data_IF_803294490269
#
_entry.id   IF_803294490269
#
_cell.length_a   1.000
_cell.length_b   1.000
_cell.length_c   1.000
_cell.angle_alpha   90.00
_cell.angle_beta   90.00
_cell.angle_gamma   90.00
#
_symmetry.space_group_name_H-M   'P 1'
#
loop_
_entity.id
_entity.type
_entity.pdbx_description
1 polymer ?
#
# COMPACT_ATOMS: atom_id res chain seq x y z
N UNK A 1 16.83 12.00 71.00
CA UNK A 1 16.85 11.70 69.39
C UNK A 1 15.42 12.00 69.16
N UNK A 2 15.69 12.61 67.76
CA UNK A 2 14.41 13.20 66.99
C UNK A 2 13.55 12.58 66.19
N UNK A 3 11.99 12.75 65.91
CA UNK A 3 10.97 11.98 65.41
C UNK A 3 11.53 12.38 64.19
N UNK A 4 11.98 13.43 63.67
CA UNK A 4 12.72 13.60 62.04
C UNK A 4 14.01 12.24 62.24
N UNK A 5 14.77 12.13 62.98
CA UNK A 5 15.69 11.15 62.72
C UNK A 5 15.34 10.00 62.62
N UNK A 6 14.62 8.99 63.52
CA UNK A 6 13.14 7.89 63.54
C UNK A 6 12.69 7.78 61.98
N UNK A 7 12.27 8.60 61.52
CA UNK A 7 11.19 8.79 60.30
C UNK A 7 12.38 8.59 59.16
N UNK A 8 12.89 9.50 59.38
CA UNK A 8 14.19 8.86 57.97
C UNK A 8 14.81 7.82 57.86
N UNK A 9 15.38 7.18 59.29
CA UNK A 9 15.69 5.49 59.62
C UNK A 9 14.57 4.69 58.72
N UNK A 10 13.69 4.89 58.92
CA UNK A 10 12.56 3.93 58.64
C UNK A 10 12.28 3.65 57.13
N UNK A 11 12.52 5.15 56.76
CA UNK A 11 12.42 5.66 55.25
C UNK A 11 13.45 4.63 54.53
N UNK A 12 14.64 5.00 55.09
CA UNK A 12 16.07 4.40 54.38
C UNK A 12 15.97 2.71 54.47
N UNK A 13 15.49 2.31 55.86
CA UNK A 13 14.96 0.46 55.42
C UNK A 13 14.56 0.17 54.72
N UNK A 14 13.44 0.86 54.79
CA UNK A 14 11.95 0.62 53.36
C UNK A 14 12.35 0.23 51.99
N UNK A 15 13.32 1.57 51.65
CA UNK A 15 13.84 1.86 50.59
C UNK A 15 15.01 0.77 50.05
N UNK A 16 16.04 0.27 51.12
CA UNK A 16 16.82 -0.69 51.54
C UNK A 16 16.07 -2.14 51.20
N UNK A 17 15.25 -2.10 51.99
CA UNK A 17 14.21 -3.81 51.69
C UNK A 17 14.03 -3.60 49.92
N UNK A 18 13.18 -2.85 49.86
CA UNK A 18 12.62 -2.37 48.42
C UNK A 18 13.69 -2.85 47.19
N UNK A 19 15.00 -2.20 47.59
CA UNK A 19 16.15 -2.48 46.65
C UNK A 19 16.80 -3.87 46.60
N UNK A 20 16.88 -4.45 47.61
CA UNK A 20 17.34 -5.95 48.23
C UNK A 20 15.93 -6.91 47.29
N UNK A 21 14.90 -6.42 47.27
CA UNK A 21 13.98 -7.33 46.57
C UNK A 21 14.04 -7.60 44.94
N UNK A 22 14.05 -6.25 44.65
CA UNK A 22 13.58 -5.98 43.22
C UNK A 22 15.29 -6.23 42.87
N UNK A 23 16.25 -6.29 43.21
CA UNK A 23 17.80 -7.05 42.96
C UNK A 23 17.67 -8.47 43.27
N UNK A 24 16.77 -9.51 44.09
CA UNK A 24 16.64 -10.56 44.20
C UNK A 24 15.53 -11.22 43.39
N UNK A 25 14.94 -10.10 42.96
CA UNK A 25 13.75 -10.92 41.69
C UNK A 25 14.56 -10.82 40.95
N UNK A 26 15.37 -9.77 40.30
CA UNK A 26 16.17 -9.40 39.24
C UNK A 26 17.18 -10.96 38.84
N UNK A 27 17.57 -11.11 40.13
CA UNK A 27 18.81 -12.05 39.97
C UNK A 27 18.38 -13.83 40.08
N UNK A 28 16.60 -13.86 40.43
CA UNK A 28 15.88 -15.11 40.21
C UNK A 28 15.82 -15.32 38.77
N UNK A 29 15.37 -14.18 38.12
CA UNK A 29 14.83 -14.10 36.67
C UNK A 29 16.29 -14.28 35.51
N UNK A 30 17.28 -13.94 35.93
CA UNK A 30 17.92 -14.24 34.77
C UNK A 30 18.17 -15.53 34.62
N UNK A 31 18.23 -16.57 35.41
CA UNK A 31 18.38 -17.88 34.65
C UNK A 31 17.06 -18.23 33.94
N UNK A 32 15.65 -18.16 34.49
CA UNK A 32 14.39 -18.32 33.80
C UNK A 32 14.85 -17.79 32.34
N UNK A 33 14.95 -16.42 32.07
CA UNK A 33 15.37 -15.70 30.84
C UNK A 33 16.64 -16.10 29.68
N UNK A 34 17.44 -16.36 30.33
CA UNK A 34 18.52 -17.44 29.91
C UNK A 34 18.34 -18.91 29.56
N UNK A 35 16.84 -19.77 30.11
CA UNK A 35 16.48 -20.62 29.56
C UNK A 35 15.84 -20.98 28.54
N UNK A 36 15.06 -19.49 28.37
CA UNK A 36 14.14 -19.20 27.47
C UNK A 36 14.26 -18.86 26.14
N UNK A 37 15.50 -17.99 26.14
CA UNK A 37 16.17 -17.81 25.29
C UNK A 37 16.44 -18.66 24.62
N UNK A 38 17.12 -19.51 24.66
CA UNK A 38 18.31 -20.92 25.01
C UNK A 38 16.71 -22.08 24.04
N UNK A 39 15.59 -21.67 24.57
CA UNK A 39 14.65 -22.29 24.12
C UNK A 39 14.11 -21.90 22.89
N UNK A 40 14.38 -20.44 22.82
CA UNK A 40 13.89 -19.97 21.27
C UNK A 40 14.98 -19.81 20.56
N UNK A 41 16.02 -19.91 20.82
CA UNK A 41 17.02 -20.11 19.73
C UNK A 41 17.28 -21.52 19.47
N UNK A 42 16.83 -22.86 20.14
CA UNK A 42 16.66 -24.09 19.59
C UNK A 42 15.16 -24.11 18.81
N UNK A 43 14.67 -23.38 18.64
CA UNK A 43 13.42 -23.36 18.14
C UNK A 43 13.07 -22.54 16.80
N UNK A 44 14.44 -22.23 16.44
CA UNK A 44 14.78 -21.33 15.14
C UNK A 44 14.26 -19.34 15.48
N UNK A 45 14.25 -19.01 16.08
CA UNK A 45 14.30 -18.07 16.62
C UNK A 45 15.02 -17.08 16.54
N UNK A 46 15.59 -15.80 15.60
CA UNK A 46 16.70 -15.44 14.97
C UNK A 46 17.68 -14.88 16.42
N UNK A 47 18.55 -15.00 16.10
CA UNK A 47 19.63 -14.39 17.38
C UNK A 47 19.40 -12.86 17.26
N UNK A 48 19.13 -12.11 17.96
CA UNK A 48 19.47 -10.89 18.29
C UNK A 48 20.59 -10.06 18.70
N UNK A 49 21.68 -9.73 17.76
CA UNK A 49 22.22 -9.06 18.05
C UNK A 49 22.34 -7.20 17.71
N UNK A 50 22.17 -6.72 18.73
CA UNK A 50 21.67 -5.19 18.67
C UNK A 50 23.30 -4.83 17.76
N UNK A 51 23.23 -3.32 16.34
CA UNK A 51 23.92 -3.15 16.56
C UNK A 51 24.71 -2.24 17.22
N UNK A 52 26.46 -2.19 16.93
CA UNK A 52 27.17 -1.43 17.85
C UNK A 52 26.98 -0.37 18.66
N UNK A 53 26.11 0.72 17.44
CA UNK A 53 25.65 1.96 18.24
C UNK A 53 24.54 2.00 19.06
N UNK A 54 23.78 0.94 18.80
CA UNK A 54 22.31 0.21 19.88
C UNK A 54 22.85 -0.26 20.76
N UNK A 55 24.31 -1.34 21.01
CA UNK A 55 25.04 -1.61 22.09
C UNK A 55 25.05 -0.23 23.04
N UNK A 56 25.70 0.72 22.42
CA UNK A 56 26.14 1.87 23.52
C UNK A 56 25.19 2.26 24.35
N UNK A 57 24.25 2.48 23.59
CA UNK A 57 23.37 3.42 23.48
C UNK A 57 22.13 2.78 25.04
N UNK A 58 22.23 1.62 24.51
CA UNK A 58 21.26 0.30 25.60
C UNK A 58 22.89 0.15 26.86
N UNK A 59 23.46 0.22 26.95
CA UNK A 59 24.66 0.30 28.06
C UNK A 59 24.64 0.58 29.73
N UNK A 60 24.27 1.98 29.08
CA UNK A 60 23.61 2.27 30.08
C UNK A 60 22.20 2.66 30.44
N UNK A 61 21.02 2.48 29.73
CA UNK A 61 19.88 2.32 30.00
C UNK A 61 19.21 0.90 30.42
N UNK A 62 20.37 -0.20 29.77
CA UNK A 62 19.39 -1.81 29.95
C UNK A 62 20.13 -2.34 30.80
N UNK A 63 21.48 -1.47 31.88
CA UNK A 63 21.95 -1.94 33.20
C UNK A 63 20.33 -2.09 33.86
N UNK A 64 19.87 -0.56 33.87
CA UNK A 64 18.77 -0.44 34.75
C UNK A 64 17.85 -1.05 34.64
N UNK A 65 17.47 -1.34 33.23
CA UNK A 65 16.18 -2.29 32.86
C UNK A 65 16.38 -3.65 32.74
N UNK A 66 17.24 -4.00 32.88
CA UNK A 66 17.82 -5.70 32.85
C UNK A 66 17.26 -6.48 34.73
N UNK A 67 17.57 -5.33 35.24
CA UNK A 67 16.95 -5.60 36.69
C UNK A 67 15.61 -5.29 36.97
N UNK A 68 14.75 -6.19 36.81
CA UNK A 68 13.58 -6.16 36.86
C UNK A 68 12.54 -5.86 36.44
N UNK A 69 12.38 -6.16 35.05
CA UNK A 69 11.29 -6.16 34.28
C UNK A 69 11.34 -4.35 33.92
N UNK A 70 11.68 -3.31 34.57
CA UNK A 70 11.67 -2.44 33.92
C UNK A 70 11.71 -1.76 32.40
N UNK A 71 12.22 -2.90 31.57
CA UNK A 71 12.42 -2.50 30.18
C UNK A 71 11.12 -2.06 29.59
N UNK A 72 9.96 -2.15 29.49
CA UNK A 72 8.36 -1.62 29.73
C UNK A 72 8.53 -0.17 29.87
N UNK A 73 9.30 0.43 31.65
CA UNK A 73 8.48 1.61 31.98
C UNK A 73 10.21 2.48 30.96
N UNK A 74 11.02 1.99 30.72
CA UNK A 74 11.90 2.40 30.13
C UNK A 74 11.69 3.13 28.43
N UNK A 75 11.23 2.62 27.89
CA UNK A 75 10.53 2.39 26.59
C UNK A 75 9.79 3.55 26.64
N UNK A 76 8.44 3.37 27.72
CA UNK A 76 7.85 4.42 27.57
C UNK A 76 8.43 6.14 27.77
N UNK A 77 9.71 6.05 28.97
CA UNK A 77 10.26 7.47 29.33
C UNK A 77 10.69 7.83 27.97
N UNK A 78 11.21 6.83 27.08
CA UNK A 78 11.87 7.29 26.14
C UNK A 78 10.87 7.41 24.79
N UNK A 79 10.25 6.62 24.81
CA UNK A 79 8.83 7.71 23.75
C UNK A 79 8.64 8.59 24.08
N UNK A 80 8.14 8.96 25.30
CA UNK A 80 7.82 10.53 25.64
C UNK A 80 8.36 11.25 25.20
N UNK A 81 10.33 11.27 25.40
CA UNK A 81 11.52 12.04 25.13
C UNK A 81 11.32 12.08 23.29
N UNK A 82 10.95 11.05 23.03
CA UNK A 82 10.62 11.09 21.41
C UNK A 82 9.70 11.89 21.11
N UNK A 83 8.31 11.97 21.56
CA UNK A 83 7.46 12.69 21.22
C UNK A 83 7.89 14.24 21.41
N UNK A 84 8.51 14.50 23.05
CA UNK A 84 8.98 15.79 22.59
C UNK A 84 9.91 16.13 21.81
N UNK A 85 10.66 15.49 21.40
CA UNK A 85 12.07 15.84 20.05
C UNK A 85 11.30 15.59 18.83
N UNK A 86 10.37 15.33 18.70
CA UNK A 86 9.34 15.39 17.32
C UNK A 86 8.54 16.77 17.08
N UNK A 87 8.15 17.21 18.71
CA UNK A 87 7.10 19.18 18.82
C UNK A 87 8.26 19.73 18.94
N UNK A 88 9.66 19.73 18.71
CA UNK A 88 11.20 20.82 19.04
C UNK A 88 11.45 20.42 17.38
N UNK A 89 10.83 19.57 16.77
CA UNK A 89 11.80 19.63 15.48
C UNK A 89 12.87 19.15 15.28
N UNK A 90 13.47 18.22 16.57
CA UNK A 90 14.82 17.60 16.57
C UNK A 90 15.03 16.25 16.24
N UNK A 91 14.94 16.05 14.73
CA UNK A 91 14.49 14.81 14.13
C UNK A 91 16.16 14.12 14.66
N UNK A 92 17.26 14.29 14.79
CA UNK A 92 18.07 13.64 15.30
C UNK A 92 17.94 13.14 17.05
N UNK A 93 17.35 12.96 17.37
CA UNK A 93 17.11 13.18 19.08
C UNK A 93 15.72 12.38 18.94
N UNK A 94 14.77 12.19 18.17
CA UNK A 94 13.60 11.30 17.44
C UNK A 94 14.21 10.22 16.90
N UNK A 95 15.01 10.17 16.28
CA UNK A 95 15.80 8.97 16.00
C UNK A 95 16.41 8.20 16.66
N UNK A 96 16.96 8.60 17.60
CA UNK A 96 17.74 8.08 18.57
C UNK A 96 17.09 7.56 19.75
N UNK A 97 15.62 8.38 19.58
CA UNK A 97 14.58 7.57 20.86
C UNK A 97 14.30 6.71 20.42
N UNK A 98 13.32 7.21 19.52
CA UNK A 98 12.93 5.66 18.50
C UNK A 98 13.61 4.41 18.47
N UNK A 99 14.96 4.34 18.40
CA UNK A 99 16.38 3.79 18.18
C UNK A 99 15.94 2.49 19.97
N UNK A 100 16.12 3.58 20.97
CA UNK A 100 16.12 3.00 22.15
C UNK A 100 14.53 2.17 22.63
N UNK A 101 13.57 3.56 21.93
CA UNK A 101 12.46 1.89 22.11
C UNK A 101 12.37 0.72 21.41
N UNK A 102 12.36 0.93 20.40
CA UNK A 102 12.62 -0.37 19.64
C UNK A 102 13.57 -1.20 19.78
N UNK A 103 14.64 -0.71 20.63
CA UNK A 103 15.64 -1.75 20.75
C UNK A 103 15.31 -2.43 22.50
N UNK A 104 14.42 -1.39 23.08
CA UNK A 104 13.73 -2.44 24.55
C UNK A 104 12.66 -3.28 24.27
N UNK A 105 11.80 -2.60 23.51
CA UNK A 105 10.79 -3.98 22.83
C UNK A 105 10.50 -3.85 21.63
N UNK A 106 11.59 -4.57 21.11
CA UNK A 106 11.75 -5.22 19.64
C UNK A 106 10.25 -5.99 19.17
N UNK A 107 9.55 -6.51 19.95
CA UNK A 107 8.16 -7.41 19.52
C UNK A 107 6.75 -6.79 19.39
N UNK A 108 7.29 -5.42 19.92
CA UNK A 108 6.16 -4.24 19.81
C UNK A 108 5.84 -3.24 18.41
N UNK A 109 5.23 -4.13 18.16
CA UNK A 109 4.93 -3.47 16.43
C UNK A 109 5.03 -1.60 16.24
N UNK A 110 4.37 -0.96 16.86
CA UNK A 110 4.07 0.22 17.34
C UNK A 110 5.15 1.08 17.16
N UNK A 111 6.20 0.70 18.05
CA UNK A 111 7.33 1.31 18.24
C UNK A 111 8.22 1.62 16.84
N UNK A 112 8.14 0.33 15.82
CA UNK A 112 8.55 0.21 14.87
C UNK A 112 7.71 1.16 13.61
N UNK A 113 6.38 1.29 13.76
CA UNK A 113 5.62 2.03 13.07
C UNK A 113 5.65 3.61 13.02
N UNK A 114 5.88 3.90 14.60
CA UNK A 114 6.13 5.28 15.13
C UNK A 114 7.46 5.79 14.54
N UNK A 115 8.44 4.87 14.23
CA UNK A 115 9.90 5.37 14.27
C UNK A 115 9.92 5.23 12.43
N UNK A 116 9.62 4.80 12.09
CA UNK A 116 9.65 4.95 10.55
C UNK A 116 8.59 5.53 10.00
N UNK A 117 7.32 5.98 10.35
CA UNK A 117 6.73 7.29 10.26
C UNK A 117 7.25 8.75 10.68
N UNK A 118 7.76 8.63 12.01
CA UNK A 118 7.92 10.28 12.36
C UNK A 118 9.60 10.25 11.13
N UNK A 119 10.11 9.08 10.72
CA UNK A 119 11.51 9.48 10.16
C UNK A 119 10.95 9.85 8.35
N UNK A 120 10.32 8.54 8.03
CA UNK A 120 10.00 8.62 6.55
C UNK A 120 9.04 9.38 5.89
N UNK A 121 8.23 10.00 6.86
CA UNK A 121 7.30 11.19 6.57
C UNK A 121 7.29 12.17 7.22
N UNK A 122 7.32 12.51 8.71
CA UNK A 122 7.46 13.75 8.68
C UNK A 122 8.54 14.56 9.33
N UNK A 123 9.51 14.20 9.29
CA UNK A 123 10.96 14.54 9.15
C UNK A 123 11.17 14.88 7.71
N UNK A 124 11.20 13.80 6.56
CA UNK A 124 11.32 14.33 5.54
C UNK A 124 10.54 15.12 5.00
N UNK A 125 8.81 15.68 5.12
CA UNK A 125 8.31 16.33 4.95
C UNK A 125 8.64 17.88 5.54
N UNK A 126 9.01 17.68 6.54
CA UNK A 126 9.86 18.92 7.38
C UNK A 126 10.86 19.85 6.53
N UNK A 127 11.99 18.66 5.90
CA UNK A 127 13.15 19.05 5.63
C UNK A 127 12.25 19.63 3.59
N UNK A 128 11.74 18.93 3.01
CA UNK A 128 10.84 19.30 1.59
C UNK A 128 10.79 20.43 2.22
N UNK A 129 9.75 20.69 2.69
CA UNK A 129 9.22 22.47 2.90
C UNK A 129 10.03 23.24 3.37
N UNK A 130 11.06 22.84 4.05
CA UNK A 130 11.90 23.90 4.97
C UNK A 130 12.94 24.28 3.27
N UNK A 131 13.06 23.16 2.71
CA UNK A 131 13.70 23.33 1.52
C UNK A 131 13.25 24.48 0.41
N UNK A 132 12.05 24.10 0.30
CA UNK A 132 10.90 24.75 -0.46
C UNK A 132 10.82 26.74 0.12
N UNK A 133 10.98 26.98 1.47
CA UNK A 133 10.84 28.07 1.29
C UNK A 133 12.44 28.42 1.74
N UNK A 134 13.41 28.00 1.60
CA UNK A 134 14.82 28.53 1.81
C UNK A 134 15.26 28.99 0.56
N UNK A 135 15.51 30.31 0.92
CA UNK A 135 16.67 30.89 -0.53
C UNK A 135 17.56 29.90 -1.11
N UNK A 136 17.56 30.01 -2.87
CA UNK A 136 17.98 28.59 -3.35
C UNK A 136 19.90 28.61 -2.37
N UNK A 137 20.58 28.02 -2.49
CA UNK A 137 21.44 28.04 -1.59
C UNK A 137 22.14 26.83 -1.27
N UNK A 138 23.33 26.91 -0.35
CA UNK A 138 23.84 25.73 -0.38
C UNK A 138 22.79 24.55 1.08
N UNK A 139 21.84 25.70 1.62
CA UNK A 139 21.55 25.00 2.76
C UNK A 139 20.28 24.08 2.02
N UNK A 140 19.60 24.81 1.07
CA UNK A 140 18.04 24.48 0.51
C UNK A 140 18.86 22.82 -0.23
N UNK A 141 19.76 23.06 -0.68
CA UNK A 141 20.75 21.81 -1.44
C UNK A 141 20.91 21.07 -0.37
N UNK A 142 21.46 21.32 1.01
CA UNK A 142 21.78 20.41 1.56
C UNK A 142 20.45 19.45 2.47
N UNK A 143 19.20 20.26 2.45
CA UNK A 143 18.07 20.16 2.83
C UNK A 143 17.56 18.64 1.98
N UNK A 144 17.59 18.92 0.67
CA UNK A 144 17.22 18.03 -0.48
C UNK A 144 17.78 16.73 -0.65
N UNK A 145 19.66 17.41 -0.74
CA UNK A 145 20.31 16.26 -0.99
C UNK A 145 20.92 15.76 -0.12
N UNK A 146 20.77 16.04 1.01
CA UNK A 146 21.57 14.71 2.84
C UNK A 146 20.29 14.48 3.17
N UNK A 147 19.70 15.61 3.59
CA UNK A 147 18.68 15.38 5.11
C UNK A 147 17.38 14.32 4.79
N UNK A 148 16.69 14.87 3.52
CA UNK A 148 15.88 14.38 3.55
C UNK A 148 15.96 12.42 2.56
N UNK A 149 17.20 12.55 2.07
CA UNK A 149 17.20 11.12 1.60
C UNK A 149 17.58 10.38 3.30
N UNK A 150 18.39 10.63 3.76
CA UNK A 150 18.81 10.16 5.07
C UNK A 150 17.73 10.03 5.86
N UNK A 151 16.57 11.17 6.12
CA UNK A 151 16.01 10.23 7.10
C UNK A 151 14.62 9.40 6.28
N UNK A 152 14.38 9.28 5.01
CA UNK A 152 13.72 8.38 4.26
C UNK A 152 14.13 7.10 3.85
N UNK A 153 15.76 6.82 4.09
CA UNK A 153 16.50 5.56 4.37
C UNK A 153 16.17 5.41 5.86
N UNK A 154 16.53 6.29 6.77
CA UNK A 154 16.32 5.77 8.46
C UNK A 154 15.26 5.03 8.65
N UNK A 155 14.13 5.63 7.85
CA UNK A 155 12.49 5.09 8.08
C UNK A 155 12.16 4.28 7.55
N UNK A 156 12.82 3.66 6.54
CA UNK A 156 12.77 2.58 5.68
C UNK A 156 13.56 1.49 5.96
N UNK A 157 14.53 1.69 7.40
CA UNK A 157 15.14 0.95 7.84
C UNK A 157 14.54 0.37 8.98
N UNK A 158 13.99 1.48 9.78
CA UNK A 158 12.85 1.01 10.89
C UNK A 158 11.79 0.06 10.16
N UNK A 159 11.66 0.53 9.26
CA UNK A 159 9.87 -0.32 8.43
C UNK A 159 10.42 -1.38 8.36
N UNK A 160 11.74 -2.01 7.88
CA UNK A 160 12.48 -3.24 7.41
C UNK A 160 12.54 -4.00 8.53
N UNK A 161 13.44 -3.44 9.64
CA UNK A 161 13.72 -4.16 11.20
C UNK A 161 12.65 -4.91 11.82
N UNK A 162 11.34 -3.38 11.46
CA UNK A 162 10.40 -3.86 12.69
C UNK A 162 9.41 -5.23 12.14
N UNK A 163 9.54 -4.99 10.45
CA UNK A 163 8.53 -6.16 9.71
C UNK A 163 9.73 -7.53 10.17
N UNK A 164 11.18 -7.46 10.19
CA UNK A 164 11.50 -9.03 10.56
C UNK A 164 11.08 -9.33 12.00
N UNK A 165 11.22 -8.24 13.26
CA UNK A 165 11.09 -8.55 14.37
C UNK A 165 9.65 -9.16 14.69
N UNK A 166 8.63 -8.73 14.07
CA UNK A 166 7.67 -8.93 14.19
C UNK A 166 6.40 -9.56 12.62
N UNK A 167 7.59 -10.13 12.18
CA UNK A 167 6.65 -10.79 10.92
C UNK A 167 5.13 -10.91 10.97
N UNK A 168 4.24 -11.06 12.15
CA UNK A 168 3.13 -11.67 11.96
C UNK A 168 2.21 -10.47 11.81
N UNK A 169 2.98 -9.04 11.46
CA UNK A 169 2.31 -7.59 11.87
C UNK A 169 2.05 -7.59 10.61
N UNK A 170 0.82 -7.16 9.86
CA UNK A 170 0.58 -6.83 8.33
C UNK A 170 1.16 -5.70 8.12
N UNK A 171 0.55 -4.58 9.13
CA UNK A 171 0.73 -3.19 9.29
C UNK A 171 3.02 -3.00 9.04
N UNK A 172 3.43 -3.51 9.57
CA UNK A 172 4.90 -3.06 9.51
C UNK A 172 5.24 -3.51 8.00
N UNK A 173 5.14 -4.42 7.49
CA UNK A 173 5.28 -5.06 6.31
C UNK A 173 4.75 -3.92 4.89
N UNK A 174 3.16 -3.64 5.59
CA UNK A 174 2.55 -2.13 4.72
C UNK A 174 3.27 -1.36 4.90
N UNK A 175 3.85 -0.77 6.03
CA UNK A 175 4.99 0.46 5.79
C UNK A 175 5.55 0.53 4.86
N UNK A 176 6.86 -0.31 4.89
CA UNK A 176 7.57 -0.20 3.84
C UNK A 176 7.12 -0.42 2.77
N UNK A 177 5.95 -1.21 2.29
CA UNK A 177 5.76 -1.09 0.96
C UNK A 177 4.76 0.34 0.18
N UNK A 178 4.32 1.07 1.65
CA UNK A 178 4.40 2.34 1.54
C UNK A 178 5.32 3.51 0.82
N UNK A 179 6.49 3.50 1.67
CA UNK A 179 7.23 3.79 1.96
C UNK A 179 7.84 4.11 -0.02
N UNK A 180 8.01 2.46 -0.19
CA UNK A 180 8.71 2.21 -1.32
C UNK A 180 7.43 2.88 -2.65
N UNK A 181 6.18 2.79 -2.56
CA UNK A 181 5.28 3.08 -3.55
C UNK A 181 5.10 4.76 -3.76
N UNK A 182 5.48 5.59 -2.35
CA UNK A 182 4.89 7.14 -2.06
C UNK A 182 6.15 7.98 -2.18
N UNK A 183 7.36 7.31 -1.87
CA UNK A 183 8.40 7.85 -2.06
C UNK A 183 9.66 7.54 -2.69
N UNK A 184 9.81 6.22 -2.76
CA UNK A 184 10.71 5.98 -4.19
C UNK A 184 9.50 5.85 -5.34
N UNK A 185 8.51 5.73 -5.49
CA UNK A 185 7.80 5.34 -6.79
C UNK A 185 8.28 4.17 -7.39
N UNK A 186 8.12 3.34 -6.58
CA UNK A 186 8.74 1.78 -7.24
C UNK A 186 7.66 0.91 -7.17
N UNK A 187 7.17 0.60 -8.11
CA UNK A 187 5.65 -0.47 -7.75
C UNK A 187 6.23 -1.87 -7.72
N UNK A 188 7.00 -2.24 -7.83
CA UNK A 188 7.95 -3.62 -7.93
C UNK A 188 7.82 -3.94 -6.76
N UNK A 189 9.54 -3.18 -5.44
CA UNK A 189 8.98 -3.04 -4.28
C UNK A 189 8.29 -3.19 -3.45
N UNK A 190 7.30 -2.30 -3.99
CA UNK A 190 5.86 -1.62 -3.28
C UNK A 190 5.16 -2.80 -3.34
N UNK A 191 4.91 -3.82 -4.55
CA UNK A 191 4.04 -4.72 -4.61
C UNK A 191 4.34 -5.85 -3.97
N UNK A 192 5.74 -6.56 -3.84
CA UNK A 192 6.35 -7.48 -3.28
C UNK A 192 5.84 -7.40 -1.58
N UNK A 193 6.20 -6.21 -0.74
CA UNK A 193 5.90 -5.88 0.52
C UNK A 193 4.77 -6.24 0.64
N UNK A 194 3.76 -5.58 -0.14
CA UNK A 194 2.12 -5.38 -0.12
C UNK A 194 1.29 -7.07 -0.30
N UNK A 195 2.30 -7.31 -0.92
CA UNK A 195 1.92 -9.14 -0.93
C UNK A 195 1.99 -10.06 0.44
N UNK A 196 3.51 -9.67 1.19
CA UNK A 196 4.10 -10.28 2.39
C UNK A 196 2.85 -9.40 3.20
N UNK A 197 2.88 -8.31 3.23
CA UNK A 197 1.34 -8.05 3.85
C UNK A 197 0.34 -8.19 3.99
N UNK A 198 0.05 -8.96 2.83
CA UNK A 198 -1.57 -9.49 2.78
C UNK A 198 -1.80 -11.28 3.02
N UNK A 199 -0.62 -11.53 3.63
CA UNK A 199 0.10 -12.74 3.94
C UNK A 199 -0.42 -13.10 5.43
N UNK A 200 -0.52 -12.32 6.16
CA UNK A 200 -0.46 -11.86 7.65
C UNK A 200 -2.00 -12.21 7.47
N UNK A 201 -2.78 -12.95 9.20
CA UNK A 201 -3.58 -13.39 9.06
C UNK A 201 -4.75 -12.30 9.50
N UNK A 202 -4.26 -11.49 10.51
CA UNK A 202 -5.01 -9.90 10.44
C UNK A 202 -5.16 -9.10 9.29
N UNK A 203 -4.67 -9.49 8.04
CA UNK A 203 -4.44 -8.41 6.87
C UNK A 203 -5.71 -8.03 6.88
N UNK A 204 -6.06 -6.95 6.77
CA UNK A 204 -7.60 -6.53 6.27
C UNK A 204 -7.43 -6.28 4.26
N UNK A 205 -8.38 -6.46 4.02
CA UNK A 205 -9.00 -6.78 2.44
C UNK A 205 -8.16 -5.47 1.52
N UNK A 206 -8.66 -4.24 2.06
CA UNK A 206 -7.56 -3.34 1.56
C UNK A 206 -6.09 -3.49 1.15
N UNK A 207 -5.05 -4.33 2.04
CA UNK A 207 -3.73 -4.33 1.75
C UNK A 207 -3.51 -5.36 0.82
N UNK A 208 -4.32 -6.15 -0.01
CA UNK A 208 -4.57 -7.53 -0.88
C UNK A 208 -5.04 -6.28 -2.22
N UNK A 209 -5.42 -5.13 -2.42
CA UNK A 209 -6.25 -4.65 -3.42
C UNK A 209 -5.17 -3.93 -3.89
N UNK A 210 -4.44 -3.37 -2.18
CA UNK A 210 -2.95 -2.27 -2.90
C UNK A 210 -1.93 -3.40 -3.24
N UNK A 211 -1.19 -4.91 -3.07
CA UNK A 211 -0.94 -5.88 -4.14
C UNK A 211 -1.41 -5.39 -5.28
N UNK A 212 -2.50 -5.61 -5.50
CA UNK A 212 -3.35 -5.88 -6.95
C UNK A 212 -2.84 -4.61 -7.53
N UNK A 213 -2.96 -3.31 -7.00
CA UNK A 213 -2.96 -2.20 -7.91
C UNK A 213 -1.19 -2.14 -8.22
N UNK A 214 -0.53 -2.43 -7.72
CA UNK A 214 1.04 -2.34 -7.23
C UNK A 214 1.72 -2.96 -8.53
N UNK A 215 0.67 -4.19 -9.06
CA UNK A 215 1.32 -5.40 -9.32
C UNK A 215 1.05 -5.07 -10.57
N UNK A 216 -0.63 -4.42 -10.76
CA UNK A 216 -0.97 -3.90 -12.30
C UNK A 216 -0.14 -2.57 -12.93
N UNK A 217 1.08 -2.31 -12.22
CA UNK A 217 2.04 -0.82 -12.78
C UNK A 217 3.35 -1.44 -13.00
N UNK A 218 3.96 -2.87 -12.74
CA UNK A 218 4.74 -3.17 -13.02
C UNK A 218 4.75 -4.33 -14.37
N UNK A 219 6.10 -3.71 -15.02
CA UNK A 219 6.05 -3.85 -16.76
C UNK A 219 6.17 -4.94 -16.32
N UNK A 220 5.41 -6.21 -17.56
CA UNK A 220 5.92 -7.24 -17.75
C UNK A 220 5.33 -8.52 -16.97
N UNK A 221 4.07 -7.67 -16.11
CA UNK A 221 3.62 -8.44 -14.95
C UNK A 221 2.05 -8.56 -15.19
N UNK A 222 1.49 -8.03 -16.52
CA UNK A 222 0.24 -7.54 -16.95
C UNK A 222 -0.74 -8.83 -16.82
N UNK A 223 0.05 -9.99 -17.11
CA UNK A 223 -0.79 -11.51 -16.89
C UNK A 223 -1.10 -11.54 -15.34
N UNK A 224 -0.18 -12.07 -14.36
CA UNK A 224 -0.33 -12.20 -13.12
C UNK A 224 -1.09 -11.34 -12.71
N UNK A 225 -1.01 -9.82 -12.70
CA UNK A 225 -1.94 -8.92 -12.67
C UNK A 225 -3.18 -8.88 -12.83
N UNK A 226 -3.15 -9.32 -13.90
CA UNK A 226 -4.60 -9.57 -14.28
C UNK A 226 -5.64 -10.52 -13.95
N UNK A 227 -4.86 -11.95 -13.40
CA UNK A 227 -4.89 -13.16 -12.44
C UNK A 227 -5.21 -12.77 -11.19
N UNK A 228 -4.33 -11.65 -10.46
CA UNK A 228 -4.54 -11.08 -9.44
C UNK A 228 -6.34 -10.44 -8.86
N UNK A 229 -6.06 -9.33 -10.26
CA UNK A 229 -7.39 -8.38 -10.00
C UNK A 229 -8.43 -9.18 -10.43
N UNK A 230 -8.42 -10.03 -11.51
CA UNK A 230 -9.82 -10.48 -11.59
C UNK A 230 -10.49 -11.71 -10.33
N UNK A 231 -9.14 -11.94 -9.37
CA UNK A 231 -9.98 -12.69 -8.50
C UNK A 231 -10.54 -12.06 -6.96
N UNK A 232 -9.94 -10.68 -7.07
CA UNK A 232 -10.53 -9.98 -6.80
C UNK A 232 -11.53 -9.09 -6.84
N UNK A 233 -12.13 -9.19 -8.14
CA UNK A 233 -13.43 -8.96 -9.08
C UNK A 233 -14.40 -9.86 -8.75
N UNK A 234 -14.03 -10.84 -8.64
CA UNK A 234 -14.84 -12.10 -8.44
C UNK A 234 -15.36 -12.98 -7.25
N UNK A 235 -14.51 -12.51 -6.05
CA UNK A 235 -14.29 -12.58 -5.39
C UNK A 235 -15.35 -12.47 -3.89
N UNK A 236 -16.63 -13.20 -3.73
CA UNK A 236 -17.24 -12.91 -2.61
C UNK A 236 -16.70 -12.89 -1.54
N UNK A 237 -14.86 -13.59 -1.41
CA UNK A 237 -14.30 -13.33 0.15
C UNK A 237 -14.07 -12.36 0.77
N UNK A 238 -13.52 -10.98 -0.24
CA UNK A 238 -13.68 -9.69 0.21
C UNK A 238 -14.72 -8.69 0.11
N UNK A 239 -16.20 -9.25 -0.35
CA UNK A 239 -17.69 -8.60 -0.17
C UNK A 239 -17.43 -7.38 -1.46
N UNK A 240 -18.89 -6.50 -1.64
CA UNK A 240 -18.56 -5.34 -2.55
C UNK A 240 -17.96 -4.71 -2.42
N UNK A 241 -17.24 -3.97 -0.96
CA UNK A 241 -15.95 -3.26 -0.82
C UNK A 241 -14.91 -3.00 -1.48
N UNK A 242 -14.48 -4.54 -1.95
CA UNK A 242 -13.18 -4.50 -2.30
C UNK A 242 -13.36 -4.44 -4.05
N UNK A 243 -14.54 -4.47 -4.51
CA UNK A 243 -14.62 -2.93 -5.72
C UNK A 243 -14.45 -1.60 -5.60
N UNK A 244 -13.31 -1.44 -5.54
CA UNK A 244 -12.96 0.22 -5.27
C UNK A 244 -13.06 0.35 -7.06
N UNK A 245 -12.98 1.81 -6.83
CA UNK A 245 -12.86 2.43 -8.65
C UNK A 245 -11.98 2.30 -9.41
N UNK A 246 -10.67 2.12 -8.27
CA UNK A 246 -9.36 1.54 -8.69
C UNK A 246 -8.83 0.23 -9.20
N UNK A 247 -9.66 -0.81 -9.01
CA UNK A 247 -9.81 -2.17 -9.17
C UNK A 247 -10.55 -2.30 -10.36
N UNK A 248 -11.42 -1.87 -10.54
CA UNK A 248 -11.93 -1.32 -12.00
C UNK A 248 -11.58 -0.99 -12.88
N UNK A 249 -10.78 0.07 -12.82
CA UNK A 249 -9.93 0.78 -13.62
C UNK A 249 -8.29 -0.16 -13.96
N UNK A 250 -8.01 -0.99 -12.53
CA UNK A 250 -6.90 -1.91 -13.16
C UNK A 250 -7.41 -2.68 -14.01
N UNK A 251 -8.25 -3.60 -13.87
CA UNK A 251 -9.04 -4.53 -13.91
C UNK A 251 -9.04 -3.90 -15.67
N UNK A 252 -9.78 -3.12 -16.22
CA UNK A 252 -10.20 -2.34 -17.53
C UNK A 252 -9.16 -2.46 -18.54
N UNK A 253 -7.84 -1.59 -17.73
CA UNK A 253 -6.57 -1.62 -17.85
C UNK A 253 -6.01 -2.98 -18.63
N UNK A 254 -5.84 -3.65 -17.72
CA UNK A 254 -4.93 -5.11 -17.81
C UNK A 254 -5.82 -6.09 -19.20
N UNK A 255 -6.85 -5.99 -18.96
CA UNK A 255 -8.21 -6.40 -20.49
C UNK A 255 -7.79 -6.22 -21.35
N UNK A 256 -7.52 -4.39 -21.77
CA UNK A 256 -7.12 -3.69 -23.11
C UNK A 256 -6.05 -4.01 -23.54
N UNK A 257 -5.09 -4.35 -22.59
CA UNK A 257 -3.27 -4.41 -22.29
C UNK A 257 -3.19 -6.20 -22.94
N UNK A 258 -3.76 -7.05 -22.74
CA UNK A 258 -3.76 -8.24 -23.06
C UNK A 258 -4.98 -8.56 -24.15
N UNK A 259 -5.69 -7.61 -24.55
CA UNK A 259 -6.49 -8.07 -25.92
C UNK A 259 -5.92 -7.09 -26.70
N UNK A 260 -4.99 -6.23 -26.66
CA UNK A 260 -4.45 -5.12 -27.63
C UNK A 260 -2.82 -6.20 -28.20
N UNK A 261 -2.44 -6.90 -26.59
CA UNK A 261 -1.14 -7.51 -26.89
C UNK A 261 -1.71 -8.78 -28.26
N UNK A 262 -2.60 -9.62 -27.61
CA UNK A 262 -3.02 -10.86 -28.43
C UNK A 262 -3.36 -10.30 -29.87
N UNK A 263 -4.11 -9.12 -30.13
CA UNK A 263 -4.18 -8.46 -31.24
C UNK A 263 -3.31 -8.65 -32.63
N UNK A 264 -2.18 -8.08 -31.64
CA UNK A 264 -0.53 -7.85 -32.59
C UNK A 264 -0.29 -9.09 -32.77
N UNK A 265 -0.07 -10.08 -31.90
CA UNK A 265 0.52 -11.41 -32.12
C UNK A 265 0.43 -12.41 -32.35
N UNK A 266 -1.31 -12.48 -32.70
CA UNK A 266 -2.18 -13.48 -32.64
C UNK A 266 -2.65 -13.87 -34.42
N UNK A 267 -2.67 -14.65 -35.30
CA UNK A 267 -3.37 -14.25 -36.52
C UNK A 267 -5.01 -14.09 -36.32
N UNK A 268 -5.78 -13.78 -37.13
CA UNK A 268 -6.80 -13.81 -37.10
C UNK A 268 -7.99 -15.23 -36.74
N UNK A 269 -7.23 -16.32 -37.37
CA UNK A 269 -7.39 -17.61 -37.73
C UNK A 269 -7.47 -18.18 -35.97
N UNK A 270 -6.36 -18.30 -35.24
CA UNK A 270 -6.08 -18.48 -33.68
C UNK A 270 -6.82 -17.63 -33.30
N UNK A 271 -7.44 -16.77 -32.74
CA UNK A 271 -8.07 -15.68 -32.40
C UNK A 271 -9.69 -16.13 -32.40
N UNK A 272 -9.91 -17.11 -34.11
CA UNK A 272 -11.58 -17.18 -34.20
C UNK A 272 -11.63 -18.44 -33.41
N UNK A 273 -10.57 -19.38 -33.42
CA UNK A 273 -10.00 -20.68 -32.87
C UNK A 273 -10.57 -21.04 -31.34
N UNK A 274 -10.28 -19.56 -30.65
CA UNK A 274 -10.00 -19.34 -29.44
C UNK A 274 -11.62 -18.94 -28.77
N UNK A 275 -12.24 -18.53 -29.93
CA UNK A 275 -13.62 -18.40 -28.81
C UNK A 275 -14.27 -19.11 -29.61
N UNK A 276 -14.05 -20.02 -30.39
CA UNK A 276 -15.06 -21.50 -31.28
C UNK A 276 -14.84 -22.53 -30.52
N UNK A 277 -13.69 -22.42 -29.60
CA UNK A 277 -13.44 -23.53 -28.29
C UNK A 277 -14.60 -23.61 -26.71
N UNK A 278 -14.88 -24.70 -26.56
CA UNK A 278 -15.71 -24.79 -25.40
C UNK A 278 -15.32 -24.19 -23.61
N UNK A 279 -14.41 -23.59 -24.16
CA UNK A 279 -14.03 -22.97 -22.93
C UNK A 279 -13.67 -21.19 -22.69
N UNK A 280 -14.11 -21.25 -24.32
CA UNK A 280 -14.29 -19.64 -24.72
C UNK A 280 -14.52 -18.42 -23.47
N UNK A 281 -13.71 -17.32 -23.10
CA UNK A 281 -14.44 -16.46 -22.16
C UNK A 281 -14.86 -15.15 -23.31
N UNK A 282 -15.65 -14.22 -22.35
CA UNK A 282 -15.60 -13.27 -22.72
C UNK A 282 -14.22 -12.21 -23.39
N UNK A 283 -12.88 -12.91 -22.64
CA UNK A 283 -11.52 -12.07 -22.96
C UNK A 283 -10.91 -12.46 -24.20
N UNK A 284 -11.54 -14.01 -24.63
CA UNK A 284 -11.61 -13.99 -26.03
C UNK A 284 -12.07 -13.51 -27.35
N UNK A 285 -13.02 -13.10 -27.02
CA UNK A 285 -13.82 -12.00 -27.73
C UNK A 285 -13.42 -10.94 -27.54
N UNK A 286 -12.81 -9.91 -26.34
CA UNK A 286 -12.09 -9.11 -26.66
C UNK A 286 -10.97 -8.87 -26.84
N UNK A 287 -10.43 -10.34 -27.58
CA UNK A 287 -8.98 -9.82 -27.86
C UNK A 287 -9.15 -10.13 -29.29
N UNK A 288 -10.22 -10.92 -29.72
CA UNK A 288 -10.89 -10.91 -31.03
C UNK A 288 -11.75 -9.74 -31.77
N UNK A 289 -12.27 -8.97 -30.69
CA UNK A 289 -12.98 -7.56 -31.33
C UNK A 289 -11.93 -6.71 -31.05
N UNK A 290 -10.86 -6.70 -30.46
CA UNK A 290 -9.75 -5.43 -30.35
C UNK A 290 -8.68 -5.82 -32.17
N UNK A 291 -8.62 -7.01 -32.51
CA UNK A 291 -7.89 -7.57 -33.67
C UNK A 291 -8.80 -6.84 -35.10
N UNK A 292 -9.85 -7.07 -34.75
CA UNK A 292 -10.98 -6.90 -35.87
C UNK A 292 -11.06 -5.07 -35.90
N UNK A 293 -11.34 -4.34 -34.97
CA UNK A 293 -11.18 -2.89 -34.70
C UNK A 293 -9.84 -2.55 -35.08
N UNK A 294 -8.48 -3.12 -34.21
CA UNK A 294 -7.36 -1.97 -34.59
C UNK A 294 -6.30 -2.99 -35.82
N UNK A 295 -6.46 -4.22 -36.31
CA UNK A 295 -5.99 -4.67 -37.28
C UNK A 295 -6.14 -4.74 -38.52
N UNK A 296 -7.88 -5.30 -38.36
CA UNK A 296 -8.60 -5.07 -39.95
C UNK A 296 -9.25 -4.23 -39.90
N UNK A 297 -9.47 -2.87 -39.17
CA UNK A 297 -10.30 -1.98 -39.03
C UNK A 297 -11.87 -1.97 -39.65
N UNK A 298 -12.46 -3.53 -38.97
CA UNK A 298 -13.82 -3.66 -39.63
C UNK A 298 -14.31 -3.30 -38.49
N UNK A 299 -15.04 -2.47 -38.54
CA UNK A 299 -16.10 -1.87 -37.27
C UNK A 299 -17.07 -2.33 -37.13
N UNK A 300 -17.81 -3.11 -38.27
CA UNK A 300 -19.10 -3.62 -38.18
C UNK A 300 -18.55 -5.13 -37.48
N UNK A 301 -17.95 -6.07 -37.80
CA UNK A 301 -17.68 -7.15 -37.56
C UNK A 301 -17.18 -7.37 -35.75
N UNK A 302 -16.38 -5.69 -35.81
CA UNK A 302 -15.91 -5.70 -33.52
C UNK A 302 -16.83 -5.47 -33.38
N UNK A 303 -18.00 -4.73 -33.60
CA UNK A 303 -19.42 -4.45 -33.07
C UNK A 303 -20.17 -5.57 -33.17
N UNK A 304 -20.22 -6.97 -33.89
CA UNK A 304 -20.90 -7.98 -33.41
C UNK A 304 -20.43 -8.42 -32.32
N UNK A 305 -18.92 -8.96 -32.16
CA UNK A 305 -18.21 -9.55 -31.19
C UNK A 305 -18.50 -8.68 -29.73
N UNK A 306 -18.83 -7.52 -29.54
CA UNK A 306 -18.81 -7.07 -28.53
C UNK A 306 -20.14 -6.77 -28.09
N UNK A 307 -21.20 -7.43 -28.92
CA UNK A 307 -22.18 -7.42 -28.37
C UNK A 307 -22.39 -8.63 -27.88
N UNK A 308 -21.56 -10.18 -28.31
CA UNK A 308 -22.16 -11.12 -27.49
C UNK A 308 -20.87 -11.10 -25.95
N UNK A 309 -19.99 -10.13 -25.97
CA UNK A 309 -19.52 -10.10 -24.70
C UNK A 309 -20.45 -9.19 -23.40
N UNK A 310 -21.03 -8.00 -24.26
CA UNK A 310 -22.40 -7.63 -23.48
C UNK A 310 -23.21 -8.69 -23.09
N UNK A 311 -23.57 -9.81 -23.72
CA UNK A 311 -24.30 -10.46 -23.51
C UNK A 311 -24.20 -11.78 -22.62
N UNK A 312 -22.78 -12.10 -22.02
CA UNK A 312 -22.09 -12.23 -20.85
C UNK A 312 -22.37 -12.08 -19.54
N UNK A 313 -22.37 -12.70 -18.63
CA UNK A 313 -22.97 -11.98 -17.60
C UNK A 313 -22.08 -12.11 -16.75
N UNK A 314 -21.03 -13.12 -16.89
CA UNK A 314 -19.59 -12.56 -16.46
C UNK A 314 -18.94 -11.39 -16.92
N UNK A 315 -18.91 -11.03 -18.14
CA UNK A 315 -18.57 -10.14 -18.41
C UNK A 315 -18.41 -8.64 -17.59
N UNK A 316 -17.09 -7.77 -17.57
CA UNK A 316 -17.40 -6.32 -16.38
C UNK A 316 -18.00 -5.45 -17.56
N UNK A 317 -19.00 -4.71 -16.69
CA UNK A 317 -19.81 -3.62 -17.28
C UNK A 317 -19.04 -2.59 -18.26
N UNK A 318 -17.96 -2.23 -17.68
CA UNK A 318 -17.08 -1.63 -18.69
C UNK A 318 -17.09 -1.66 -20.53
N UNK A 319 -17.54 -3.22 -20.83
CA UNK A 319 -17.90 -3.42 -22.02
C UNK A 319 -18.75 -3.31 -22.67
N UNK A 320 -20.11 -2.81 -21.93
CA UNK A 320 -21.07 -2.27 -22.38
C UNK A 320 -20.85 -0.60 -22.34
N UNK A 321 -19.87 0.22 -22.12
CA UNK A 321 -19.81 1.16 -22.09
C UNK A 321 -18.85 1.14 -23.59
N UNK A 322 -17.72 0.39 -23.53
CA UNK A 322 -16.80 0.36 -24.59
C UNK A 322 -17.96 -0.15 -26.02
N UNK A 323 -19.01 -0.81 -25.96
CA UNK A 323 -19.73 -1.20 -27.17
C UNK A 323 -20.74 0.38 -27.37
N UNK A 324 -21.22 0.78 -26.67
CA UNK A 324 -21.82 1.77 -27.00
C UNK A 324 -21.00 3.59 -27.57
N UNK A 325 -20.02 3.45 -27.01
CA UNK A 325 -19.00 4.66 -27.37
C UNK A 325 -18.52 3.87 -29.15
N UNK A 326 -18.52 2.68 -29.22
CA UNK A 326 -18.03 2.30 -30.70
C UNK A 326 -19.46 2.74 -31.52
N UNK A 327 -20.19 2.19 -31.11
CA UNK A 327 -21.97 2.67 -31.60
C UNK A 327 -22.16 4.03 -31.93
N UNK A 328 -21.48 5.11 -30.79
CA UNK A 328 -22.00 6.37 -31.19
C UNK A 328 -20.72 6.89 -32.47
N UNK A 329 -19.46 6.56 -32.60
CA UNK A 329 -19.25 6.72 -33.97
C UNK A 329 -19.90 6.26 -35.32
N UNK A 330 -20.80 5.39 -34.80
CA UNK A 330 -21.84 5.72 -36.15
C UNK A 330 -23.08 6.77 -36.59
N UNK A 331 -23.05 7.70 -37.72
CA UNK A 331 -23.86 8.44 -37.38
C UNK A 331 -25.86 7.90 -37.40
N UNK A 332 -26.10 6.59 -37.88
CA UNK A 332 -27.40 6.51 -38.37
C UNK A 332 -27.75 5.87 -36.21
N UNK A 333 -27.24 5.96 -35.52
CA UNK A 333 -27.45 4.94 -34.16
C UNK A 333 -26.83 6.03 -33.23
N UNK A 334 -26.91 7.51 -33.95
CA UNK A 334 -26.24 8.20 -32.22
C UNK A 334 -27.32 8.61 -31.72
N UNK A 335 -28.65 9.03 -31.70
CA UNK A 335 -29.96 9.38 -30.84
C UNK A 335 -29.77 8.10 -30.02
N UNK A 336 -30.28 6.91 -30.84
CA UNK A 336 -30.16 5.59 -29.49
C UNK A 336 -29.07 5.74 -28.65
N UNK A 337 -28.00 5.65 -28.87
CA UNK A 337 -26.73 5.43 -28.61
C UNK A 337 -26.55 6.50 -27.36
N UNK A 338 -26.92 7.43 -27.66
CA UNK A 338 -26.84 8.78 -26.58
C UNK A 338 -27.71 8.28 -25.69
N UNK A 339 -28.83 7.95 -25.76
CA UNK A 339 -30.10 8.05 -24.60
C UNK A 339 -29.48 6.78 -23.48
N UNK A 340 -28.61 5.53 -24.62
CA UNK A 340 -28.44 4.54 -23.75
C UNK A 340 -27.44 4.90 -23.04
N UNK A 341 -26.23 5.53 -23.63
CA UNK A 341 -24.63 6.22 -22.59
C UNK A 341 -25.91 6.46 -21.66
N UNK A 342 -26.57 7.76 -21.76
CA UNK A 342 -27.13 8.35 -20.16
C UNK A 342 -27.60 7.93 -19.59
N UNK A 343 -28.35 6.80 -20.09
CA UNK A 343 -28.95 5.65 -19.12
C UNK A 343 -27.95 5.04 -18.12
N UNK A 344 -27.06 4.67 -18.71
CA UNK A 344 -25.71 3.66 -18.24
C UNK A 344 -25.49 4.71 -17.44
N UNK A 345 -24.44 6.21 -18.17
CA UNK A 345 -24.40 7.01 -17.11
C UNK A 345 -24.84 7.46 -15.58
N UNK A 346 -25.88 7.16 -15.89
CA UNK A 346 -27.42 7.61 -14.25
C UNK A 346 -26.99 6.19 -13.39
N UNK A 347 -26.89 5.25 -14.14
CA UNK A 347 -26.43 3.80 -13.85
C UNK A 347 -25.33 3.27 -12.78
N UNK A 348 -24.29 3.37 -13.55
CA UNK A 348 -23.15 3.47 -12.78
C UNK A 348 -21.69 4.71 -13.60
N UNK A 349 -21.84 5.59 -12.80
CA UNK A 349 -21.45 6.74 -13.32
C UNK A 349 -20.01 6.29 -13.19
N UNK A 350 -19.34 5.25 -12.51
CA UNK A 350 -18.31 5.02 -12.21
C UNK A 350 -17.42 4.14 -13.07
N UNK A 351 -17.94 3.63 -13.78
CA UNK A 351 -17.28 3.02 -15.30
C UNK A 351 -17.12 3.84 -16.13
N UNK A 352 -17.41 5.35 -16.29
CA UNK A 352 -17.10 6.48 -17.42
C UNK A 352 -15.09 6.68 -16.57
N UNK A 353 -14.65 6.88 -17.58
CA UNK A 353 -13.54 7.65 -17.99
C UNK A 353 -13.80 9.38 -18.34
N UNK A 354 -12.84 9.85 -18.08
CA UNK A 354 -12.81 11.16 -18.45
C UNK A 354 -13.16 11.95 -19.74
N UNK A 355 -12.24 11.06 -20.49
CA UNK A 355 -12.45 10.91 -22.27
C UNK A 355 -13.64 10.84 -22.76
N UNK A 356 -14.64 9.34 -21.90
CA UNK A 356 -15.84 9.50 -22.23
C UNK A 356 -16.89 10.06 -22.31
N UNK A 357 -16.62 10.98 -21.11
CA UNK A 357 -17.57 12.59 -20.33
C UNK A 357 -16.98 13.48 -21.78
N UNK A 358 -16.09 13.42 -22.18
CA UNK A 358 -15.70 14.62 -23.00
C UNK A 358 -16.51 14.33 -24.34
N UNK A 359 -16.20 12.86 -24.84
CA UNK A 359 -17.42 12.19 -26.11
C UNK A 359 -18.47 11.89 -25.91
N UNK A 360 -19.24 11.82 -24.73
CA UNK A 360 -20.70 11.78 -24.74
C UNK A 360 -20.99 13.42 -24.38
N UNK A 361 -20.24 14.57 -24.24
CA UNK A 361 -20.65 16.19 -24.51
C UNK A 361 -20.56 16.72 -25.96
N UNK A 362 -19.42 16.00 -26.67
CA UNK A 362 -19.51 15.85 -28.00
C UNK A 362 -20.32 15.50 -28.55
N UNK A 363 -20.79 14.32 -28.57
CA UNK A 363 -22.40 13.49 -28.86
C UNK A 363 -23.34 14.42 -28.63
N UNK A 364 -23.87 14.97 -27.47
CA UNK A 364 -24.69 15.59 -26.84
C UNK A 364 -24.87 16.90 -27.58
N UNK A 365 -23.55 17.77 -28.13
CA UNK A 365 -23.69 19.20 -28.58
C UNK A 365 -24.02 18.88 -30.32
N UNK A 366 -23.03 17.77 -30.63
CA UNK A 366 -23.81 17.48 -31.76
C UNK A 366 -25.23 17.35 -32.26
N UNK A 367 -25.85 16.27 -31.39
CA UNK A 367 -27.48 15.93 -31.43
C UNK A 367 -28.32 17.16 -31.75
N UNK A 368 -27.76 18.21 -30.11
CA UNK A 368 -28.64 19.30 -30.27
C UNK A 368 -28.36 20.45 -31.64
N UNK A 369 -27.33 20.44 -31.64
CA UNK A 369 -27.19 21.09 -33.05
C UNK A 369 -28.44 20.83 -34.38
N UNK A 370 -28.20 19.72 -34.55
CA UNK A 370 -29.13 18.75 -35.39
C UNK A 370 -30.57 18.92 -35.31
N UNK A 371 -31.31 18.99 -34.07
CA UNK A 371 -31.95 18.92 -33.68
C UNK A 371 -32.70 20.92 -34.24
N UNK A 372 -31.93 21.54 -33.70
CA UNK A 372 -32.12 23.37 -34.25
C UNK A 372 -32.23 23.57 -35.45
N UNK A 373 -31.00 22.60 -36.13
CA UNK A 373 -31.52 23.07 -37.71
C UNK A 373 -32.47 22.13 -38.51
N UNK A 374 -33.31 21.55 -38.13
CA UNK A 374 -34.14 20.46 -38.34
C UNK A 374 -35.57 21.29 -38.12
N UNK A 375 -35.83 21.71 -36.98
CA UNK A 375 -36.80 23.23 -36.14
C UNK A 375 -36.82 24.59 -37.67
N UNK A 376 -35.51 24.72 -37.79
CA UNK A 376 -35.71 26.04 -38.70
C UNK A 376 -35.69 25.56 -40.58
N UNK A 377 -36.29 24.42 -40.77
CA UNK A 377 -36.66 23.96 -42.41
C UNK A 377 -38.18 23.62 -42.03
#
# INVERSE_FOLDING_TARGET
>A
MSIVTKLRSYFYRRLLLSLIILGGFGFVRIPMEMSTEKMLKEQGFRDWAPSMSAREQLTQASFVGSIGGFRSLIASIYDLRAHQAFLDKDWASVEKFRGVTTSLQPRFAKHWDLAAWDLAWNAYAYYRNKSEWAEDGVESWQMKNIMMPRYLEKGLEFAKQGAEWVPESYRLAMVVADIYSQKYNDPELASQWYLKSSQADDAPPYVFRAYATHLARCKGKEEEAYEVTSSLYNSTRFGTRALTLTVRRDMERLEDHIAFKAANEMSLEQLENAVLSNRSTYLDYAKLGMHLLEVKKDLKAALAVYREIVNDKNAPLFYSRKLLMLLATNPVNQEQTYEALKKLLKKSPEIFRRQDLIEFTKLETSLGASKNNRKSE
#
